data_IF_070952593309
#
_entry.id   IF_070952593309
#
_cell.length_a   1.000
_cell.length_b   1.000
_cell.length_c   1.000
_cell.angle_alpha   90.00
_cell.angle_beta   90.00
_cell.angle_gamma   90.00
#
_symmetry.space_group_name_H-M   'P 1'
#
loop_
_entity.id
_entity.type
_entity.pdbx_description
1 polymer ?
#
# COMPACT_ATOMS: atom_id res chain seq x y z
N UNK A 1 18.67 -8.60 0.96
CA UNK A 1 17.63 -9.67 0.67
C UNK A 1 18.06 -11.26 1.81
N UNK A 2 17.22 -12.02 2.16
CA UNK A 2 17.47 -13.13 2.75
C UNK A 2 18.29 -14.33 2.00
N UNK A 3 19.04 -15.12 2.23
CA UNK A 3 20.15 -16.31 1.89
C UNK A 3 18.66 -17.24 2.22
N UNK A 4 18.46 -18.58 1.11
CA UNK A 4 17.72 -19.18 1.34
C UNK A 4 18.88 -20.34 3.02
N UNK A 5 19.92 -20.03 2.48
CA UNK A 5 20.82 -20.96 3.64
C UNK A 5 20.74 -20.56 4.75
N UNK A 6 20.35 -19.21 4.72
CA UNK A 6 20.57 -18.59 6.36
C UNK A 6 19.85 -19.36 7.01
N UNK A 7 18.97 -20.14 6.92
CA UNK A 7 18.04 -21.31 7.75
C UNK A 7 19.05 -22.31 8.11
N UNK A 8 20.21 -23.17 7.76
CA UNK A 8 20.84 -23.77 7.69
C UNK A 8 21.78 -23.24 8.80
N UNK A 9 22.49 -21.93 8.49
CA UNK A 9 23.18 -20.91 9.63
C UNK A 9 22.77 -20.59 11.24
N UNK A 10 21.46 -21.32 11.34
CA UNK A 10 20.69 -21.13 12.37
C UNK A 10 21.24 -21.87 13.23
N UNK A 11 21.53 -23.28 13.53
CA UNK A 11 21.91 -24.03 13.91
C UNK A 11 23.46 -24.68 13.98
N UNK A 12 24.09 -23.71 12.59
CA UNK A 12 25.82 -23.86 12.66
C UNK A 12 26.42 -23.41 12.92
N UNK A 13 27.53 -23.00 14.20
CA UNK A 13 28.03 -21.86 14.59
C UNK A 13 28.87 -21.45 13.28
N UNK A 14 29.28 -22.24 12.18
CA UNK A 14 29.86 -22.03 11.56
C UNK A 14 29.40 -22.09 9.51
N UNK A 15 29.47 -20.94 8.53
CA UNK A 15 28.68 -21.33 7.16
C UNK A 15 29.61 -22.69 6.47
N UNK A 16 30.60 -23.20 7.02
CA UNK A 16 31.08 -24.59 6.38
C UNK A 16 30.81 -26.06 6.85
N UNK A 17 30.26 -26.05 8.16
CA UNK A 17 29.38 -27.02 8.78
C UNK A 17 28.39 -27.22 8.09
N UNK A 18 27.45 -26.68 7.86
CA UNK A 18 26.31 -26.89 6.97
C UNK A 18 26.27 -27.18 5.69
N UNK A 19 27.59 -27.75 5.29
CA UNK A 19 27.44 -28.47 3.98
C UNK A 19 27.44 -29.95 4.35
N UNK A 20 27.70 -30.60 5.84
CA UNK A 20 26.92 -31.82 6.46
C UNK A 20 25.98 -32.32 6.77
N UNK A 21 25.12 -31.47 6.44
CA UNK A 21 23.62 -31.43 6.74
C UNK A 21 22.60 -31.80 5.69
N UNK A 22 23.24 -31.58 4.91
CA UNK A 22 22.44 -32.32 3.51
C UNK A 22 21.59 -33.60 3.36
N UNK A 23 22.75 -34.52 4.10
CA UNK A 23 22.09 -36.15 4.70
C UNK A 23 21.50 -36.23 5.98
N UNK A 24 21.13 -34.79 7.17
CA UNK A 24 20.23 -35.03 8.16
C UNK A 24 18.72 -34.59 7.26
N UNK A 25 17.91 -35.23 7.90
CA UNK A 25 16.54 -34.74 7.88
C UNK A 25 16.59 -33.61 8.82
N UNK A 26 16.79 -32.70 8.68
CA UNK A 26 16.72 -31.17 9.59
C UNK A 26 15.28 -30.46 9.06
N UNK A 27 14.54 -30.16 9.75
CA UNK A 27 13.55 -29.10 9.35
C UNK A 27 14.51 -27.69 8.38
N UNK A 28 15.47 -27.24 9.02
CA UNK A 28 16.17 -26.26 8.49
C UNK A 28 16.71 -26.38 7.02
N UNK A 29 16.97 -27.94 6.37
CA UNK A 29 17.22 -28.24 5.22
C UNK A 29 15.95 -28.17 4.82
N UNK A 30 14.52 -28.63 5.35
CA UNK A 30 13.92 -28.48 4.30
C UNK A 30 13.08 -27.40 3.96
N UNK A 31 13.46 -25.98 5.03
CA UNK A 31 12.56 -24.96 4.73
C UNK A 31 13.71 -24.09 3.75
N UNK A 32 15.20 -24.35 3.66
CA UNK A 32 16.29 -24.12 2.74
C UNK A 32 15.77 -24.70 0.99
N UNK A 33 15.72 -26.16 1.43
CA UNK A 33 14.86 -26.53 -0.16
C UNK A 33 13.52 -26.23 -0.08
N UNK A 34 12.42 -25.87 0.38
CA UNK A 34 10.82 -25.22 0.19
C UNK A 34 11.42 -23.75 -0.38
N UNK A 35 12.29 -23.12 0.34
CA UNK A 35 12.37 -21.73 -0.37
C UNK A 35 13.09 -21.56 -1.80
N UNK A 36 13.77 -22.71 -2.18
CA UNK A 36 14.57 -22.79 -3.44
C UNK A 36 13.70 -23.25 -4.51
N UNK A 37 12.53 -24.61 -3.59
CA UNK A 37 12.17 -24.45 -4.74
C UNK A 37 10.82 -23.73 -5.21
N UNK A 38 10.15 -22.83 -4.41
CA UNK A 38 9.43 -22.17 -4.68
C UNK A 38 9.98 -21.15 -5.23
N UNK A 39 11.28 -20.71 -5.40
CA UNK A 39 11.99 -19.34 -5.61
C UNK A 39 12.45 -19.87 -6.94
N UNK A 40 12.00 -20.41 -7.62
CA UNK A 40 12.61 -21.37 -9.03
C UNK A 40 13.86 -21.60 -9.35
N UNK A 41 14.50 -22.40 -7.98
CA UNK A 41 15.71 -23.09 -7.39
C UNK A 41 17.06 -21.95 -7.50
N UNK A 42 16.29 -20.61 -6.88
CA UNK A 42 17.31 -19.75 -6.74
C UNK A 42 17.69 -19.71 -5.52
N UNK A 43 18.48 -19.39 -5.26
CA UNK A 43 18.84 -19.23 -3.30
C UNK A 43 19.15 -18.16 -3.20
N UNK A 44 19.11 -17.05 -4.00
CA UNK A 44 19.28 -15.68 -3.23
C UNK A 44 17.61 -14.87 -3.45
N UNK A 45 17.63 -14.85 -2.07
CA UNK A 45 16.00 -13.89 -1.81
C UNK A 45 14.95 -14.89 -1.14
N UNK A 46 14.55 -15.00 -0.59
CA UNK A 46 13.28 -15.23 -0.51
C UNK A 46 11.82 -14.66 -1.12
N UNK A 47 10.78 -15.58 -1.58
CA UNK A 47 9.65 -14.78 -2.37
C UNK A 47 8.90 -13.88 -1.55
N UNK A 48 8.95 -12.55 -2.08
CA UNK A 48 7.63 -11.21 -1.70
C UNK A 48 6.49 -11.71 -1.66
N UNK A 49 5.28 -11.65 -0.99
CA UNK A 49 3.68 -12.01 -1.19
C UNK A 49 3.26 -13.42 -0.23
N UNK A 50 4.46 -14.72 -1.02
CA UNK A 50 2.98 -15.76 0.54
C UNK A 50 3.77 -15.27 1.88
N UNK A 51 2.48 -15.72 2.64
CA UNK A 51 2.72 -14.96 3.95
C UNK A 51 3.68 -15.79 5.18
N UNK A 52 4.00 -17.48 4.23
CA UNK A 52 5.14 -18.43 5.04
C UNK A 52 6.32 -17.68 4.54
N UNK A 53 6.96 -17.00 3.50
CA UNK A 53 8.24 -16.09 3.63
C UNK A 53 8.31 -15.32 4.60
N UNK A 54 7.07 -14.83 4.74
CA UNK A 54 7.18 -13.27 5.85
C UNK A 54 7.27 -13.96 7.18
N UNK A 55 6.62 -15.04 7.51
CA UNK A 55 6.88 -15.63 9.07
C UNK A 55 8.25 -16.26 9.00
N UNK A 56 8.54 -16.51 8.07
CA UNK A 56 10.36 -17.05 8.07
C UNK A 56 11.51 -16.36 8.22
N UNK A 57 11.18 -14.82 7.23
CA UNK A 57 11.82 -13.64 7.72
C UNK A 57 11.77 -13.28 9.39
N UNK A 58 10.70 -13.20 9.48
CA UNK A 58 10.33 -13.10 11.11
C UNK A 58 11.01 -13.95 12.06
N UNK A 59 11.06 -15.14 11.43
CA UNK A 59 11.45 -16.51 12.31
C UNK A 59 13.23 -16.12 12.67
N UNK A 60 14.14 -15.86 11.29
CA UNK A 60 15.24 -15.17 11.07
C UNK A 60 15.86 -14.29 12.43
N UNK A 61 14.30 -13.34 11.96
CA UNK A 61 14.92 -12.02 12.86
C UNK A 61 14.60 -12.19 14.22
N UNK A 62 13.84 -12.86 14.62
CA UNK A 62 13.85 -12.69 15.85
C UNK A 62 14.60 -13.61 16.53
N UNK A 63 15.94 -14.94 15.90
CA UNK A 63 16.83 -15.51 16.50
C UNK A 63 17.85 -14.42 16.09
N UNK A 64 18.09 -13.93 15.61
CA UNK A 64 19.43 -12.21 15.52
C UNK A 64 19.20 -11.41 16.81
N UNK A 65 17.48 -11.14 16.99
CA UNK A 65 17.43 -9.99 18.31
C UNK A 65 17.45 -10.47 19.51
N UNK A 66 17.34 -12.27 19.33
CA UNK A 66 18.13 -12.93 20.71
C UNK A 66 19.31 -12.83 20.81
N UNK A 67 20.67 -13.13 19.75
CA UNK A 67 21.76 -12.97 19.60
C UNK A 67 22.20 -11.74 20.28
N UNK A 68 21.71 -10.86 19.55
CA UNK A 68 21.77 -9.18 19.80
C UNK A 68 21.98 -9.01 21.57
N UNK A 69 20.29 -9.06 22.12
CA UNK A 69 20.38 -8.78 23.51
C UNK A 69 21.58 -9.70 24.01
N UNK A 70 21.82 -11.27 24.03
CA UNK A 70 22.52 -11.73 24.82
C UNK A 70 24.39 -11.01 24.91
N UNK A 71 24.23 -10.73 23.36
CA UNK A 71 25.75 -9.83 22.98
C UNK A 71 26.18 -8.52 23.55
N UNK A 72 24.72 -7.93 24.08
CA UNK A 72 24.79 -6.76 24.76
C UNK A 72 24.89 -6.72 26.21
N UNK A 73 24.39 -8.03 26.97
CA UNK A 73 24.20 -8.37 28.18
C UNK A 73 25.80 -8.96 28.47
N UNK A 74 26.16 -9.65 27.95
CA UNK A 74 27.87 -9.72 27.65
C UNK A 74 28.82 -8.20 27.69
N UNK A 75 28.26 -7.05 27.44
CA UNK A 75 28.59 -6.33 27.12
C UNK A 75 28.56 -5.01 28.55
N UNK A 76 27.51 -5.63 29.57
CA UNK A 76 26.92 -5.45 30.53
C UNK A 76 25.86 -3.99 29.65
N UNK A 77 25.15 -4.75 29.25
CA UNK A 77 24.03 -3.32 28.71
C UNK A 77 22.58 -4.47 29.16
N UNK A 78 21.89 -4.00 30.05
CA UNK A 78 20.65 -4.42 30.08
C UNK A 78 19.11 -4.21 29.27
N UNK A 79 18.91 -5.01 28.65
CA UNK A 79 17.61 -4.78 27.92
C UNK A 79 16.54 -4.09 28.87
N UNK A 80 15.91 -2.94 28.68
CA UNK A 80 14.69 -2.62 29.66
C UNK A 80 15.34 -1.86 30.87
N UNK A 81 16.57 -1.64 30.61
CA UNK A 81 17.15 -0.69 31.73
C UNK A 81 18.09 0.46 31.42
N UNK A 82 19.06 0.05 30.33
CA UNK A 82 19.98 0.59 29.61
C UNK A 82 19.58 1.41 28.23
N UNK A 83 19.02 0.29 27.53
CA UNK A 83 18.58 0.22 26.41
C UNK A 83 16.65 -0.31 25.68
N UNK A 84 15.92 -0.21 24.92
CA UNK A 84 14.96 -0.59 24.09
C UNK A 84 15.41 -0.58 22.54
N UNK A 85 15.20 -1.76 22.50
CA UNK A 85 14.89 -2.11 20.41
C UNK A 85 13.92 -2.36 20.27
N UNK A 86 13.57 -1.60 19.56
CA UNK A 86 11.90 -2.17 18.69
C UNK A 86 11.98 -2.46 17.22
N UNK A 87 11.60 -3.71 16.90
CA UNK A 87 12.10 -4.47 15.84
C UNK A 87 10.62 -4.20 15.10
N UNK A 88 10.32 -3.34 13.86
CA UNK A 88 9.16 -3.69 12.86
C UNK A 88 9.59 -3.85 11.33
N UNK A 89 9.18 -5.54 11.27
CA UNK A 89 9.81 -5.99 9.73
C UNK A 89 11.15 -6.00 9.80
N UNK A 90 11.61 -5.18 9.04
CA UNK A 90 13.40 -5.11 8.17
C UNK A 90 13.85 -3.63 9.24
N UNK A 91 13.16 -2.82 10.17
CA UNK A 91 12.83 -1.73 10.73
C UNK A 91 13.34 -1.52 12.08
N UNK A 92 14.76 -1.38 12.50
CA UNK A 92 15.25 -1.33 13.64
C UNK A 92 14.80 0.29 14.55
N UNK A 93 14.25 0.61 15.72
CA UNK A 93 14.32 1.80 16.88
C UNK A 93 14.91 1.28 17.65
N UNK A 94 16.27 2.38 17.79
CA UNK A 94 17.21 1.81 19.22
C UNK A 94 16.72 3.21 20.47
N UNK A 95 16.37 2.97 21.16
CA UNK A 95 16.16 3.97 22.07
C UNK A 95 17.30 3.74 23.48
N UNK A 96 17.84 4.62 24.00
CA UNK A 96 18.95 5.10 25.32
C UNK A 96 19.25 6.08 25.55
N UNK A 97 19.80 6.69 26.58
CA UNK A 97 20.16 7.93 27.76
C UNK A 97 21.10 7.94 26.51
N UNK A 98 22.12 8.15 26.06
CA UNK A 98 23.05 8.39 25.39
C UNK A 98 23.45 7.59 24.31
N UNK A 99 23.87 8.38 23.37
CA UNK A 99 24.68 8.39 21.83
C UNK A 99 25.67 6.93 21.63
N UNK A 100 26.57 7.04 22.98
CA UNK A 100 27.77 6.15 23.18
C UNK A 100 27.39 4.78 22.58
N UNK A 101 25.63 4.30 23.92
CA UNK A 101 25.28 3.13 23.64
C UNK A 101 24.39 2.68 22.43
N UNK A 102 23.78 4.02 21.66
CA UNK A 102 23.13 3.90 20.04
C UNK A 102 24.42 3.10 19.68
N UNK A 103 25.30 3.56 19.42
CA UNK A 103 26.40 3.22 18.19
C UNK A 103 26.84 1.87 18.51
N UNK A 104 26.96 1.40 19.79
CA UNK A 104 27.38 -0.22 20.41
C UNK A 104 26.28 -0.95 19.96
N UNK A 105 25.03 -0.45 20.46
CA UNK A 105 23.64 -1.64 19.42
C UNK A 105 24.07 -1.30 18.08
N UNK A 106 23.88 -0.46 17.72
CA UNK A 106 24.11 -0.05 16.08
C UNK A 106 25.26 -1.35 15.24
N UNK A 107 26.46 -1.30 15.89
CA UNK A 107 27.50 -1.95 15.79
C UNK A 107 27.16 -3.36 16.35
N UNK A 108 26.70 -4.08 17.57
CA UNK A 108 26.36 -5.06 17.28
C UNK A 108 25.33 -5.64 16.86
N UNK A 109 24.33 -5.46 16.07
CA UNK A 109 23.30 -5.24 15.41
C UNK A 109 23.94 -5.80 13.92
N UNK A 110 24.52 -4.56 13.69
CA UNK A 110 25.51 -4.96 11.99
C UNK A 110 25.96 -6.14 11.71
N UNK A 111 27.23 -6.41 12.92
CA UNK A 111 27.44 -7.68 13.28
C UNK A 111 27.03 -8.96 12.70
N UNK A 112 25.71 -8.49 13.60
CA UNK A 112 24.66 -10.22 13.59
C UNK A 112 24.55 -10.52 12.55
N UNK A 113 23.77 -9.22 11.83
CA UNK A 113 23.29 -9.19 10.65
C UNK A 113 24.35 -9.85 9.57
N UNK A 114 25.29 -9.41 9.55
CA UNK A 114 26.40 -9.65 8.60
C UNK A 114 27.18 -11.36 9.22
N UNK A 115 26.37 -11.96 10.01
CA UNK A 115 26.70 -13.51 9.54
C UNK A 115 26.10 -14.38 9.01
N UNK A 116 24.62 -13.73 8.81
CA UNK A 116 23.75 -14.24 7.51
C UNK A 116 23.67 -13.32 6.48
N UNK A 117 25.06 -12.48 5.70
CA UNK A 117 24.94 -11.45 4.89
C UNK A 117 23.97 -10.59 4.71
N UNK A 118 23.47 -10.06 5.63
CA UNK A 118 22.20 -8.82 5.64
C UNK A 118 23.15 -7.85 6.29
N UNK A 119 22.82 -6.95 5.60
CA UNK A 119 23.56 -5.10 5.87
C UNK A 119 22.53 -4.37 5.82
N UNK A 120 22.90 -3.41 6.98
CA UNK A 120 22.25 -2.04 7.19
C UNK A 120 22.57 -1.23 6.16
N UNK A 121 21.24 -0.54 5.44
CA UNK A 121 21.56 0.58 4.74
C UNK A 121 21.80 2.00 5.26
N UNK A 122 22.76 2.23 4.75
CA UNK A 122 23.39 3.11 5.67
C UNK A 122 22.33 4.63 5.12
N UNK A 123 22.58 4.76 4.55
CA UNK A 123 21.48 6.13 3.32
C UNK A 123 20.16 6.14 4.35
N UNK A 124 19.44 5.23 4.79
CA UNK A 124 18.41 5.05 5.77
C UNK A 124 18.52 5.50 6.89
N UNK A 125 20.05 5.61 7.67
CA UNK A 125 19.96 5.76 9.32
C UNK A 125 19.68 6.91 9.65
N UNK A 126 18.68 7.13 10.47
CA UNK A 126 18.38 8.48 10.66
C UNK A 126 18.75 8.72 12.13
N UNK A 127 18.87 9.99 12.60
CA UNK A 127 19.03 9.97 14.19
C UNK A 127 17.82 10.77 14.52
N UNK A 128 16.83 10.54 15.18
CA UNK A 128 15.74 11.51 15.67
C UNK A 128 15.86 12.22 17.50
N UNK A 129 15.85 13.75 17.11
CA UNK A 129 16.06 14.01 18.31
C UNK A 129 14.76 13.81 19.42
N UNK A 130 14.73 14.30 20.79
CA UNK A 130 13.43 14.65 21.53
C UNK A 130 12.00 14.94 20.78
N UNK A 131 12.38 16.31 19.90
CA UNK A 131 11.48 17.07 19.61
C UNK A 131 10.59 16.84 17.81
N UNK A 132 11.55 15.70 17.79
CA UNK A 132 10.89 14.77 16.21
C UNK A 132 10.18 13.62 16.81
N UNK A 133 10.97 13.58 17.88
CA UNK A 133 8.85 12.09 18.80
C UNK A 133 7.84 12.27 18.47
N UNK A 134 7.70 14.07 18.52
CA UNK A 134 6.29 14.93 18.75
C UNK A 134 6.54 14.45 17.40
N UNK A 135 5.13 13.72 16.57
CA UNK A 135 4.38 14.18 15.58
C UNK A 135 3.58 15.05 15.29
N UNK A 136 4.69 15.90 15.12
CA UNK A 136 4.64 17.55 14.76
C UNK A 136 2.94 17.33 13.65
N UNK A 137 3.27 16.64 12.49
CA UNK A 137 1.64 16.64 11.83
C UNK A 137 0.75 15.89 12.30
N UNK A 138 0.50 15.15 13.67
CA UNK A 138 -0.55 14.89 14.07
C UNK A 138 -0.79 16.28 15.03
N UNK A 139 -0.31 17.09 15.21
CA UNK A 139 -0.66 18.50 15.53
C UNK A 139 -1.39 19.29 14.99
N UNK A 140 -1.09 18.94 13.58
CA UNK A 140 -0.94 20.45 12.50
C UNK A 140 -2.10 19.77 11.73
N UNK A 141 -2.36 18.66 11.61
CA UNK A 141 -3.35 17.75 10.63
C UNK A 141 -4.82 18.20 11.84
N UNK A 142 -4.98 18.48 13.02
CA UNK A 142 -5.87 19.07 13.47
C UNK A 142 -6.76 20.11 13.23
N UNK A 143 -5.98 20.81 12.58
CA UNK A 143 -6.21 22.41 12.23
C UNK A 143 -7.05 21.77 11.00
N UNK A 144 -6.61 20.91 9.91
CA UNK A 144 -7.32 20.50 8.96
C UNK A 144 -8.86 19.14 9.08
N UNK A 145 -8.53 18.94 10.51
CA UNK A 145 -9.76 17.87 10.80
C UNK A 145 -10.96 18.49 11.60
N UNK A 146 -10.71 19.62 12.15
CA UNK A 146 -11.79 20.88 12.31
C UNK A 146 -12.17 21.17 10.98
N UNK A 147 -11.90 21.62 10.47
CA UNK A 147 -12.54 21.87 8.85
C UNK A 147 -13.36 20.98 8.39
N UNK A 148 -12.93 19.65 8.19
CA UNK A 148 -13.70 18.58 8.43
C UNK A 148 -14.95 18.47 9.35
N UNK A 149 -14.53 18.64 10.48
CA UNK A 149 -15.75 18.36 11.64
C UNK A 149 -16.90 19.31 11.18
N UNK A 150 -16.55 20.59 10.25
CA UNK A 150 -17.18 21.51 10.25
C UNK A 150 -18.06 21.53 8.63
N UNK A 151 -17.55 20.91 7.79
CA UNK A 151 -18.01 20.41 6.48
C UNK A 151 -19.60 19.63 6.95
N UNK A 152 -18.86 18.50 8.16
CA UNK A 152 -19.88 17.05 8.16
C UNK A 152 -21.26 17.17 9.18
N UNK A 153 -20.77 18.94 10.32
CA UNK A 153 -21.63 18.87 11.29
C UNK A 153 -22.12 20.14 11.19
N UNK A 154 -23.26 20.76 10.96
CA UNK A 154 -23.60 21.92 11.17
C UNK A 154 -24.22 23.06 12.35
N UNK A 155 -24.53 21.67 13.25
CA UNK A 155 -25.11 21.84 14.23
C UNK A 155 -23.76 21.28 15.74
N UNK A 156 -23.56 22.22 16.57
CA UNK A 156 -22.67 22.16 17.27
C UNK A 156 -23.28 21.36 18.78
N UNK A 157 -22.80 19.61 18.75
CA UNK A 157 -22.65 19.16 19.81
C UNK A 157 -21.08 18.64 19.78
N UNK A 158 -20.46 19.87 21.25
CA UNK A 158 -18.73 19.30 21.46
C UNK A 158 -18.00 18.89 20.59
N UNK A 159 -17.34 19.81 19.72
CA UNK A 159 -16.12 19.79 19.23
C UNK A 159 -15.25 19.55 20.05
N UNK A 160 -15.17 19.74 21.25
CA UNK A 160 -14.09 19.50 22.33
C UNK A 160 -13.87 17.74 22.76
N UNK A 161 -14.94 17.40 23.10
CA UNK A 161 -14.81 15.85 22.89
C UNK A 161 -14.06 15.15 22.11
N UNK A 162 -14.10 15.47 21.37
CA UNK A 162 -12.81 14.43 20.35
C UNK A 162 -11.47 14.86 20.30
N UNK A 163 -11.32 16.33 20.37
CA UNK A 163 -10.05 17.34 20.53
C UNK A 163 -9.34 16.70 21.67
N UNK A 164 -10.27 16.47 22.91
CA UNK A 164 -9.90 16.24 24.19
C UNK A 164 -9.42 14.53 24.63
N UNK A 165 -10.15 13.49 23.61
CA UNK A 165 -9.92 12.16 23.46
C UNK A 165 -8.82 11.75 22.63
N UNK A 166 -8.41 12.57 21.65
CA UNK A 166 -7.83 12.39 20.43
C UNK A 166 -6.25 13.38 21.50
N UNK A 167 -6.22 14.24 21.82
CA UNK A 167 -5.02 14.87 22.86
C UNK A 167 -4.65 13.80 23.83
N UNK A 168 -5.58 13.02 24.41
CA UNK A 168 -5.87 12.04 25.22
C UNK A 168 -4.80 10.76 24.73
N UNK A 169 -5.09 10.00 24.02
CA UNK A 169 -4.38 9.41 22.73
C UNK A 169 -3.31 9.03 22.39
N UNK A 170 -2.35 10.72 22.59
CA UNK A 170 -1.36 11.03 22.13
C UNK A 170 -0.33 10.95 23.05
N UNK A 171 -0.46 10.21 24.49
CA UNK A 171 0.63 9.64 25.19
C UNK A 171 1.39 10.73 25.75
N UNK A 172 0.88 12.30 25.50
CA UNK A 172 1.86 13.16 25.86
C UNK A 172 1.61 13.56 27.51
N UNK A 173 3.12 13.48 28.07
CA UNK A 173 3.40 14.05 28.98
C UNK A 173 2.06 15.06 29.80
N UNK A 174 1.94 14.86 31.29
CA UNK A 174 0.71 15.18 31.90
C UNK A 174 1.29 17.15 31.83
N UNK A 175 2.24 17.23 32.47
CA UNK A 175 2.71 18.96 32.17
C UNK A 175 2.33 19.31 30.90
N UNK A 176 2.27 18.70 29.67
CA UNK A 176 2.32 19.33 27.85
C UNK A 176 0.56 19.06 27.95
N UNK A 177 0.09 17.89 28.31
CA UNK A 177 -0.97 18.10 27.87
C UNK A 177 -2.33 18.84 28.55
N UNK A 178 -1.67 19.31 30.26
CA UNK A 178 -1.89 20.49 30.87
C UNK A 178 -2.05 21.69 30.33
N UNK A 179 -0.37 22.09 29.67
CA UNK A 179 -0.73 23.24 28.83
C UNK A 179 -1.31 23.41 27.99
N UNK A 180 -1.63 22.54 26.86
CA UNK A 180 -2.38 22.52 25.49
C UNK A 180 -4.02 22.28 26.07
N UNK A 181 -4.05 21.32 27.25
CA UNK A 181 -5.36 21.54 27.24
C UNK A 181 -5.83 22.70 28.27
N UNK A 182 -5.35 23.59 29.00
CA UNK A 182 -5.35 25.19 29.77
C UNK A 182 -5.47 26.06 28.19
N UNK A 183 -4.37 25.63 27.24
CA UNK A 183 -4.50 26.69 25.81
C UNK A 183 -5.57 26.27 25.20
N UNK A 184 -6.11 24.85 25.12
CA UNK A 184 -7.53 24.19 24.22
C UNK A 184 -8.80 25.02 25.51
N UNK A 185 -8.55 24.98 26.58
CA UNK A 185 -9.47 25.66 27.81
C UNK A 185 -9.67 26.98 27.60
N UNK A 186 -8.64 27.71 27.28
CA UNK A 186 -8.43 29.30 26.69
C UNK A 186 -8.77 29.64 25.95
N UNK A 187 -9.14 28.11 24.43
CA UNK A 187 -9.69 28.77 23.18
C UNK A 187 -11.23 28.45 23.76
N UNK A 188 -12.04 28.52 25.13
CA UNK A 188 -13.31 28.92 25.28
C UNK A 188 -13.52 30.21 24.80
N UNK A 189 -13.59 30.11 23.00
CA UNK A 189 -14.62 30.84 22.75
C UNK A 189 -16.24 30.24 23.03
N UNK A 190 -16.89 30.74 23.81
CA UNK A 190 -18.12 30.65 23.57
C UNK A 190 -19.16 31.39 22.73
N UNK A 191 -18.68 30.39 21.52
CA UNK A 191 -19.46 30.54 20.38
C UNK A 191 -20.47 30.58 20.17
N UNK A 192 -21.37 31.69 20.26
CA UNK A 192 -22.37 31.79 20.23
C UNK A 192 -23.33 31.06 19.11
N UNK A 193 -24.46 30.32 19.43
CA UNK A 193 -25.47 29.39 18.10
C UNK A 193 -25.07 30.18 16.34
N UNK A 194 -24.29 30.60 15.83
CA UNK A 194 -23.78 30.86 14.68
C UNK A 194 -23.55 29.42 13.89
N UNK A 195 -24.83 29.78 12.84
CA UNK A 195 -24.18 28.97 11.67
C UNK A 195 -23.04 28.97 10.89
N UNK A 196 -22.18 28.35 10.78
CA UNK A 196 -20.76 28.60 10.75
C UNK A 196 -21.34 29.08 8.91
N UNK A 197 -20.18 30.20 8.28
CA UNK A 197 -20.36 30.48 6.90
C UNK A 197 -19.31 28.91 6.38
N UNK A 198 -20.61 28.40 4.92
CA UNK A 198 -20.30 27.05 4.58
C UNK A 198 -18.23 27.30 4.32
N UNK A 199 -17.90 26.34 4.22
CA UNK A 199 -16.24 26.03 3.83
C UNK A 199 -16.16 26.15 3.08
N UNK A 200 -14.80 26.71 2.26
CA UNK A 200 -14.59 27.08 0.58
C UNK A 200 -13.21 26.06 0.60
N UNK A 201 -13.10 25.47 -0.53
CA UNK A 201 -12.32 24.64 -0.95
C UNK A 201 -10.63 25.78 -0.72
N UNK A 202 -10.78 26.92 -1.02
CA UNK A 202 -8.94 27.66 -1.27
C UNK A 202 -8.83 27.45 0.35
N UNK A 203 -9.74 27.44 1.09
CA UNK A 203 -9.32 27.48 2.90
C UNK A 203 -8.85 26.17 3.10
N UNK A 204 -9.99 25.38 2.67
CA UNK A 204 -9.42 24.20 2.72
C UNK A 204 -7.92 23.20 2.55
N UNK A 205 -7.93 23.87 0.96
CA UNK A 205 -6.71 23.40 0.10
C UNK A 205 -5.12 24.25 1.12
N UNK A 206 -5.51 25.56 1.12
CA UNK A 206 -4.69 26.05 1.88
C UNK A 206 -3.75 25.30 3.02
N UNK A 207 -4.84 24.93 3.97
CA UNK A 207 -4.52 24.40 5.28
C UNK A 207 -3.77 22.76 4.93
N UNK A 208 -4.30 22.12 4.25
CA UNK A 208 -3.97 21.02 3.68
C UNK A 208 -2.44 21.13 3.58
N UNK A 209 -2.03 22.05 2.61
CA UNK A 209 -0.51 22.44 1.77
C UNK A 209 -0.07 22.83 2.95
N UNK A 210 -0.39 24.02 3.94
CA UNK A 210 0.24 24.40 5.27
C UNK A 210 1.01 23.24 6.18
N UNK A 211 0.26 22.56 6.09
CA UNK A 211 0.19 21.20 7.10
C UNK A 211 1.23 20.09 6.65
N UNK A 212 1.13 20.05 5.22
CA UNK A 212 2.06 18.92 4.48
C UNK A 212 3.34 19.53 4.14
N UNK A 213 3.58 21.07 4.52
CA UNK A 213 4.66 21.67 4.14
C UNK A 213 6.00 21.80 5.50
N UNK A 214 4.74 21.75 6.66
CA UNK A 214 5.30 21.56 7.99
C UNK A 214 5.85 20.01 8.33
N UNK A 215 4.95 19.20 8.02
CA UNK A 215 5.31 17.55 8.11
C UNK A 215 6.30 17.70 6.78
N UNK A 216 7.32 16.22 7.63
CA UNK A 216 7.72 15.88 6.57
C UNK A 216 6.83 14.32 5.91
N UNK A 217 5.64 14.21 6.65
CA UNK A 217 5.13 13.09 6.68
C UNK A 217 3.67 13.27 5.31
N UNK A 218 3.81 13.72 4.46
CA UNK A 218 2.95 13.52 3.68
C UNK A 218 1.73 12.66 2.97
N UNK A 219 2.31 11.49 2.90
CA UNK A 219 1.17 10.12 2.87
C UNK A 219 0.78 9.76 4.12
N UNK A 220 1.10 10.31 5.57
CA UNK A 220 0.22 9.85 6.05
C UNK A 220 -0.37 10.81 6.76
N UNK A 221 -0.36 12.20 6.27
CA UNK A 221 -1.02 13.26 6.17
C UNK A 221 -2.72 13.17 5.13
N UNK A 222 -2.05 12.71 4.13
CA UNK A 222 -3.07 12.85 3.19
C UNK A 222 -3.92 11.74 3.59
N UNK A 223 -3.43 10.24 3.78
CA UNK A 223 -4.08 9.28 4.16
C UNK A 223 -5.14 9.04 5.63
N UNK A 224 -4.97 9.76 6.34
CA UNK A 224 -5.52 10.33 7.43
C UNK A 224 -6.62 11.09 7.52
N UNK A 225 -6.01 12.21 6.65
CA UNK A 225 -7.47 13.07 5.72
C UNK A 225 -8.90 12.42 4.76
N UNK A 226 -8.31 11.37 4.22
CA UNK A 226 -8.98 10.45 3.58
C UNK A 226 -9.51 9.82 4.32
N UNK A 227 -9.11 8.89 5.34
CA UNK A 227 -10.20 8.17 6.11
C UNK A 227 -10.15 8.95 7.05
N UNK A 228 -10.29 9.96 7.45
CA UNK A 228 -11.44 11.09 8.48
C UNK A 228 -12.45 11.42 7.97
N UNK A 229 -12.70 12.09 6.03
CA UNK A 229 -13.68 12.29 5.33
C UNK A 229 -14.47 10.56 5.33
N UNK A 230 -14.13 9.45 5.00
CA UNK A 230 -14.38 8.70 4.56
C UNK A 230 -15.26 7.98 6.30
N UNK A 231 -14.53 7.99 6.98
CA UNK A 231 -15.43 7.68 8.32
C UNK A 231 -16.42 8.51 8.48
N UNK A 232 -16.54 9.94 8.01
CA UNK A 232 -17.93 10.75 8.41
C UNK A 232 -18.80 10.40 7.51
N UNK A 233 -18.76 9.75 6.29
CA UNK A 233 -19.57 9.66 5.26
C UNK A 233 -19.76 8.38 5.70
N UNK A 234 -19.19 7.71 5.97
CA UNK A 234 -19.90 5.92 6.89
C UNK A 234 -20.47 5.74 7.55
N UNK A 235 -20.27 7.04 8.92
CA UNK A 235 -20.92 6.96 9.45
C UNK A 235 -22.68 7.55 9.84
N UNK A 236 -22.66 7.97 8.67
CA UNK A 236 -24.44 8.90 8.26
C UNK A 236 -24.68 7.37 6.96
N UNK A 237 -24.23 6.29 6.87
CA UNK A 237 -24.53 5.06 5.81
C UNK A 237 -26.18 5.29 5.69
N UNK A 238 -27.25 5.73 6.93
CA UNK A 238 -28.43 5.55 6.54
C UNK A 238 -29.22 6.63 6.60
N UNK A 239 -28.58 7.71 6.90
CA UNK A 239 -28.92 9.34 6.79
C UNK A 239 -28.40 9.72 5.46
N UNK A 240 -29.47 11.21 5.18
CA UNK A 240 -29.51 12.11 4.03
C UNK A 240 -27.56 12.39 4.86
N UNK A 241 -26.56 12.72 3.97
CA UNK A 241 -25.37 13.88 4.15
C UNK A 241 -25.63 15.28 4.18
N UNK A 242 -25.44 15.75 5.22
CA UNK A 242 -25.60 17.15 4.90
C UNK A 242 -23.83 17.58 5.10
N UNK A 243 -23.58 18.46 4.12
CA UNK A 243 -22.44 19.12 3.33
C UNK A 243 -22.59 20.26 3.67
N UNK A 244 -21.95 20.93 5.26
CA UNK A 244 -21.59 22.34 4.65
C UNK A 244 -20.57 23.01 3.67
N UNK A 245 -20.88 22.78 2.33
CA UNK A 245 -19.94 22.73 1.38
C UNK A 245 -20.51 22.48 0.22
N UNK A 246 -19.87 23.64 -0.80
CA UNK A 246 -20.76 23.41 -2.01
C UNK A 246 -20.51 21.62 -2.72
N UNK A 247 -20.95 21.05 -3.16
CA UNK A 247 -20.84 19.65 -3.42
C UNK A 247 -19.74 19.15 -4.86
N UNK A 248 -19.59 20.04 -5.24
CA UNK A 248 -18.29 20.21 -6.47
C UNK A 248 -16.89 20.98 -5.73
N UNK A 249 -17.18 21.71 -4.48
CA UNK A 249 -15.96 22.12 -4.23
C UNK A 249 -15.53 20.83 -3.30
N UNK A 250 -16.51 20.44 -2.46
CA UNK A 250 -16.47 19.01 -1.64
C UNK A 250 -15.26 17.61 -2.55
N UNK A 251 -16.20 17.98 -3.80
CA UNK A 251 -15.64 16.44 -4.80
C UNK A 251 -14.10 16.85 -5.02
N UNK A 252 -14.02 18.23 -5.41
CA UNK A 252 -12.66 18.83 -5.32
C UNK A 252 -11.74 19.10 -4.32
N UNK A 253 -12.23 18.99 -2.67
CA UNK A 253 -11.24 18.88 -2.34
C UNK A 253 -10.94 17.11 -1.88
N UNK A 254 -11.70 16.30 -1.75
CA UNK A 254 -11.32 14.74 -2.07
C UNK A 254 -10.38 14.43 -2.93
N UNK A 255 -10.30 15.18 -4.32
CA UNK A 255 -9.68 14.59 -5.35
C UNK A 255 -8.31 15.33 -5.31
N UNK A 256 -8.18 16.83 -4.47
CA UNK A 256 -7.06 17.51 -4.19
C UNK A 256 -6.02 16.60 -3.28
N UNK A 257 -6.64 16.42 -2.17
CA UNK A 257 -5.92 15.53 -1.35
C UNK A 257 -5.17 14.30 -1.58
N UNK A 258 -6.24 13.65 -2.78
CA UNK A 258 -5.70 12.36 -3.30
C UNK A 258 -4.31 12.52 -4.70
N UNK A 259 -5.07 13.26 -5.19
CA UNK A 259 -3.43 13.82 -5.84
C UNK A 259 -2.73 14.40 -5.05
N UNK A 260 -2.54 14.76 -4.00
CA UNK A 260 -1.09 15.14 -3.92
C UNK A 260 -0.31 14.00 -3.35
N UNK A 261 -1.39 12.59 -2.59
CA UNK A 261 -0.23 11.60 -2.61
C UNK A 261 -1.03 10.22 -3.20
N UNK A 262 -0.79 10.01 -4.36
CA UNK A 262 -1.48 8.81 -5.21
C UNK A 262 -0.03 8.03 -4.92
N UNK A 263 -1.13 6.38 -4.47
CA UNK A 263 -0.74 4.96 -3.81
C UNK A 263 -2.07 3.85 -3.77
N UNK A 264 -1.82 2.84 -3.59
CA UNK A 264 -3.03 1.91 -4.06
C UNK A 264 -3.80 2.43 -2.62
N UNK A 265 -3.45 2.38 -1.38
CA UNK A 265 -4.30 2.54 -0.41
C UNK A 265 -4.97 3.53 -0.04
N UNK A 266 -4.72 5.43 -0.90
CA UNK A 266 -5.90 6.02 -1.33
C UNK A 266 -5.99 6.34 -2.24
N UNK A 267 -6.01 5.41 -3.11
CA UNK A 267 -7.10 4.86 -4.47
C UNK A 267 -8.26 4.41 -4.01
N UNK A 268 -7.88 3.04 -3.34
CA UNK A 268 -9.12 2.53 -2.43
C UNK A 268 -9.76 3.66 -1.75
N UNK A 269 -9.69 4.37 -0.80
CA UNK A 269 -10.23 5.58 -0.05
C UNK A 269 -11.20 5.97 -1.27
N UNK A 270 -10.51 6.79 -1.70
CA UNK A 270 -10.85 7.69 -2.56
C UNK A 270 -12.24 6.89 -3.46
N UNK A 271 -11.93 5.78 -3.79
CA UNK A 271 -13.02 5.05 -4.88
C UNK A 271 -13.84 4.73 -3.87
N UNK A 272 -13.78 4.57 -2.64
CA UNK A 272 -15.10 3.86 -1.42
C UNK A 272 -15.95 5.26 -1.26
N UNK A 273 -14.97 6.56 -0.89
CA UNK A 273 -15.82 7.76 -0.54
C UNK A 273 -16.35 8.29 -2.12
N UNK A 274 -16.23 8.10 -3.25
CA UNK A 274 -16.89 8.28 -4.41
C UNK A 274 -18.05 7.29 -4.31
N UNK A 275 -17.99 6.12 -4.15
CA UNK A 275 -19.14 5.19 -4.64
C UNK A 275 -19.84 5.13 -3.47
N UNK A 276 -19.69 5.34 -2.18
CA UNK A 276 -20.75 6.06 -1.23
C UNK A 276 -21.36 7.37 -1.13
N UNK A 277 -20.87 8.29 -2.01
CA UNK A 277 -21.29 10.01 -2.69
C UNK A 277 -22.18 8.96 -3.74
N UNK A 278 -22.30 8.12 -4.84
CA UNK A 278 -22.93 8.18 -5.72
C UNK A 278 -24.24 7.50 -5.17
N UNK A 279 -24.02 6.54 -4.81
CA UNK A 279 -25.07 5.82 -3.68
C UNK A 279 -25.95 6.71 -3.22
N UNK A 280 -25.86 7.84 -2.68
CA UNK A 280 -26.42 8.90 -1.53
C UNK A 280 -27.45 9.86 -2.49
N UNK A 281 -26.60 10.61 -3.47
CA UNK A 281 -27.17 11.64 -4.15
C UNK A 281 -27.74 11.65 -5.67
N UNK A 282 -27.59 10.17 -6.39
CA UNK A 282 -28.29 9.42 -7.35
C UNK A 282 -27.83 9.99 -8.71
N UNK A 283 -27.46 11.42 -9.07
CA UNK A 283 -27.34 11.81 -10.70
C UNK A 283 -26.51 13.02 -10.42
N UNK A 284 -26.37 14.28 -9.48
CA UNK A 284 -25.42 14.92 -10.07
C UNK A 284 -24.14 15.25 -9.73
N UNK A 285 -23.53 13.74 -8.66
CA UNK A 285 -22.15 13.51 -8.32
C UNK A 285 -21.25 12.71 -9.69
N UNK A 286 -21.72 12.26 -10.47
CA UNK A 286 -21.39 11.77 -11.89
C UNK A 286 -20.38 12.77 -12.45
N UNK A 287 -20.71 13.83 -12.92
CA UNK A 287 -20.24 15.26 -13.89
C UNK A 287 -19.58 15.73 -12.57
N UNK A 288 -19.64 16.17 -11.16
CA UNK A 288 -19.00 16.64 -10.41
C UNK A 288 -17.47 15.59 -10.47
N UNK A 289 -17.66 14.82 -10.47
CA UNK A 289 -16.40 13.29 -10.24
C UNK A 289 -15.86 13.50 -11.67
N UNK A 290 -16.65 13.51 -13.15
CA UNK A 290 -15.63 13.41 -14.25
C UNK A 290 -14.43 15.47 -14.31
N UNK A 291 -15.77 15.86 -14.00
CA UNK A 291 -14.65 17.65 -13.72
C UNK A 291 -14.15 17.81 -13.28
N UNK A 292 -13.87 16.63 -11.58
CA UNK A 292 -12.59 16.57 -11.05
C UNK A 292 -11.55 15.96 -10.95
N UNK A 293 -12.09 15.08 -12.37
CA UNK A 293 -10.81 14.11 -12.60
C UNK A 293 -10.26 14.72 -14.09
N UNK A 294 -10.92 15.51 -14.86
CA UNK A 294 -10.43 16.28 -15.91
C UNK A 294 -9.21 17.69 -15.13
N UNK A 295 -9.67 18.05 -13.84
CA UNK A 295 -9.17 19.02 -13.11
C UNK A 295 -7.40 18.56 -13.04
N UNK A 296 -7.38 16.86 -12.51
CA UNK A 296 -6.44 16.48 -12.19
C UNK A 296 -5.89 14.82 -12.47
N UNK A 297 -5.87 15.06 -14.00
CA UNK A 297 -5.83 13.87 -14.49
C UNK A 297 -4.02 13.94 -14.64
N UNK A 298 -3.27 15.37 -14.66
CA UNK A 298 -1.92 15.05 -14.85
C UNK A 298 -1.17 14.59 -13.95
N UNK A 299 -1.86 14.63 -12.57
CA UNK A 299 -1.10 14.61 -11.16
C UNK A 299 -1.76 13.08 -10.97
N UNK A 300 -3.34 12.43 -11.80
CA UNK A 300 -3.98 11.12 -11.08
C UNK A 300 -2.65 10.23 -12.24
N UNK A 301 -2.85 10.58 -13.27
CA UNK A 301 -2.58 9.20 -14.66
C UNK A 301 -0.93 9.35 -14.93
N UNK A 302 -0.14 9.12 -14.05
CA UNK A 302 1.69 9.15 -14.10
C UNK A 302 1.72 7.63 -14.67
N UNK A 303 3.09 7.62 -14.74
CA UNK A 303 3.69 6.34 -15.07
C UNK A 303 3.54 5.17 -13.91
N UNK A 304 2.83 5.32 -12.78
CA UNK A 304 2.55 4.19 -11.72
C UNK A 304 1.71 3.50 -11.79
N UNK A 305 1.01 3.08 -12.96
CA UNK A 305 0.16 2.74 -13.14
C UNK A 305 -0.42 1.86 -11.68
N UNK A 306 -0.18 0.76 -11.25
CA UNK A 306 -0.23 -0.03 -10.13
C UNK A 306 -0.58 0.58 -9.36
N UNK A 307 -0.75 1.75 -8.63
CA UNK A 307 -1.31 2.44 -8.13
C UNK A 307 -2.69 3.24 -8.28
N UNK A 308 -2.94 3.29 -8.96
CA UNK A 308 -4.22 3.66 -9.65
C UNK A 308 -5.61 3.07 -10.55
N UNK A 309 -4.62 1.45 -10.75
CA UNK A 309 -5.15 1.03 -12.13
C UNK A 309 -6.92 0.67 -11.54
N UNK A 310 -6.96 0.63 -9.87
CA UNK A 310 -8.41 0.16 -9.06
C UNK A 310 -9.36 1.28 -9.90
N UNK A 311 -8.88 2.75 -10.24
CA UNK A 311 -10.02 3.76 -10.87
C UNK A 311 -10.38 3.32 -11.64
N UNK A 312 -10.39 2.47 -13.05
CA UNK A 312 -10.98 1.86 -14.68
C UNK A 312 -11.60 0.96 -14.30
N UNK A 313 -11.83 0.30 -12.94
CA UNK A 313 -12.87 -0.73 -12.63
C UNK A 313 -14.13 0.03 -12.05
N UNK A 314 -13.58 1.11 -11.57
CA UNK A 314 -14.77 2.13 -10.86
C UNK A 314 -15.07 3.00 -11.71
N UNK A 315 -14.07 3.53 -12.94
CA UNK A 315 -14.75 4.18 -13.62
C UNK A 315 -15.88 3.29 -15.00
N UNK A 316 -14.99 2.13 -14.94
CA UNK A 316 -16.14 1.55 -15.54
C UNK A 316 -17.60 0.79 -15.09
N UNK A 317 -17.38 0.63 -14.09
CA UNK A 317 -18.97 0.07 -12.72
C UNK A 317 -19.69 1.08 -12.82
N UNK A 318 -19.30 2.31 -12.76
CA UNK A 318 -20.26 3.58 -12.99
C UNK A 318 -20.69 4.32 -13.86
N UNK A 319 -19.80 3.87 -15.01
CA UNK A 319 -20.16 4.61 -16.30
C UNK A 319 -19.87 5.93 -16.08
N UNK A 320 -18.15 6.42 -15.90
CA UNK A 320 -17.62 7.88 -15.62
C UNK A 320 -16.96 8.01 -17.37
N UNK A 321 -17.33 9.49 -17.59
CA UNK A 321 -17.00 9.32 -19.01
C UNK A 321 -16.13 10.30 -18.81
N UNK A 322 -14.94 9.80 -19.34
CA UNK A 322 -13.45 10.51 -19.46
C UNK A 322 -13.18 11.09 -20.76
N UNK A 323 -12.14 12.47 -20.83
CA UNK A 323 -11.77 12.81 -22.11
C UNK A 323 -11.38 11.84 -23.29
N UNK A 324 -11.75 11.89 -24.27
CA UNK A 324 -10.84 11.22 -25.30
C UNK A 324 -9.40 10.73 -25.03
N UNK A 325 -8.51 12.45 -24.51
CA UNK A 325 -6.98 12.58 -24.79
C UNK A 325 -6.59 11.92 -23.69
N UNK A 326 -7.24 11.49 -22.40
CA UNK A 326 -7.21 10.58 -21.27
C UNK A 326 -7.27 9.49 -21.34
N UNK A 327 -8.17 8.71 -22.33
CA UNK A 327 -8.15 7.27 -22.24
C UNK A 327 -7.25 7.08 -23.26
N UNK A 328 -6.93 7.66 -24.53
CA UNK A 328 -5.47 7.60 -25.01
C UNK A 328 -4.21 7.65 -24.56
N UNK A 329 -4.07 8.49 -23.31
CA UNK A 329 -3.32 8.55 -22.34
C UNK A 329 -2.93 7.35 -21.60
N UNK A 330 -3.74 6.67 -21.45
CA UNK A 330 -4.27 5.44 -20.16
C UNK A 330 -4.12 4.41 -20.98
N UNK A 331 -4.45 4.36 -22.18
CA UNK A 331 -4.57 3.06 -22.80
C UNK A 331 -2.65 2.71 -23.36
N UNK A 332 -2.47 4.22 -23.90
CA UNK A 332 -0.65 4.30 -24.52
C UNK A 332 0.10 3.88 -23.42
N UNK A 333 -0.17 4.08 -21.67
CA UNK A 333 0.61 3.89 -20.30
C UNK A 333 0.60 2.09 -20.60
N UNK A 334 -0.37 1.79 -20.70
CA UNK A 334 -0.83 0.41 -20.74
C UNK A 334 -0.52 -0.80 -21.44
N UNK A 335 -0.73 0.05 -22.39
CA UNK A 335 0.09 -1.31 -24.00
C UNK A 335 1.80 -0.60 -23.57
N UNK A 336 2.38 0.26 -22.97
CA UNK A 336 3.68 -0.09 -23.02
C UNK A 336 4.21 -0.94 -21.96
N UNK A 337 3.69 -0.72 -20.72
CA UNK A 337 3.98 -1.90 -19.65
C UNK A 337 3.27 -2.98 -20.03
N UNK A 338 2.65 -3.65 -20.86
CA UNK A 338 2.33 -5.34 -21.49
C UNK A 338 2.25 -5.96 -20.00
N UNK A 339 1.67 -5.36 -18.91
CA UNK A 339 1.47 -5.93 -17.73
C UNK A 339 -0.22 -6.21 -17.98
N UNK A 340 -0.22 -8.02 -17.97
CA UNK A 340 -1.51 -8.66 -18.27
C UNK A 340 -2.48 -8.20 -17.33
N UNK A 341 -2.26 -7.72 -16.08
CA UNK A 341 -3.12 -7.35 -14.78
C UNK A 341 -3.60 -5.93 -15.47
N UNK A 342 -2.89 -5.04 -15.69
CA UNK A 342 -3.28 -3.75 -16.35
C UNK A 342 -4.09 -3.68 -17.77
N UNK A 343 -3.45 -4.81 -18.91
CA UNK A 343 -4.47 -4.58 -19.84
C UNK A 343 -5.40 -5.52 -19.51
N UNK A 344 -5.74 -6.20 -19.05
CA UNK A 344 -7.22 -6.98 -18.44
C UNK A 344 -7.92 -5.88 -17.51
N UNK A 345 -7.54 -4.58 -16.90
CA UNK A 345 -7.99 -3.85 -16.56
C UNK A 345 -8.43 -2.47 -17.73
N UNK A 346 -8.19 -2.68 -18.58
CA UNK A 346 -8.44 -1.67 -19.82
C UNK A 346 -9.46 -2.35 -20.66
N UNK A 347 -9.11 -3.51 -20.57
CA UNK A 347 -10.12 -4.84 -21.44
C UNK A 347 -11.69 -4.50 -20.69
N UNK A 348 -11.52 -4.39 -19.24
CA UNK A 348 -12.82 -3.99 -18.57
C UNK A 348 -13.52 -2.52 -18.90
N UNK A 349 -12.46 -1.50 -18.70
CA UNK A 349 -12.65 -0.64 -19.20
C UNK A 349 -13.19 0.37 -20.54
N UNK A 350 -12.59 -0.63 -21.15
CA UNK A 350 -13.17 -0.59 -22.38
C UNK A 350 -14.63 -1.08 -22.94
N UNK A 351 -15.01 -2.14 -21.89
CA UNK A 351 -16.51 -1.91 -22.05
C UNK A 351 -17.61 -0.89 -21.91
N UNK A 352 -17.07 0.18 -21.26
CA UNK A 352 -17.86 1.46 -20.74
C UNK A 352 -17.89 1.89 -22.11
N UNK A 353 -19.45 2.46 -21.95
CA UNK A 353 -20.46 3.38 -23.03
C UNK A 353 -19.63 3.89 -23.71
N UNK A 354 -18.79 4.85 -23.32
CA UNK A 354 -17.99 6.41 -22.97
C UNK A 354 -16.77 5.88 -24.23
N UNK A 355 -16.41 4.36 -24.02
CA UNK A 355 -15.01 4.33 -24.70
C UNK A 355 -15.01 3.47 -26.16
N UNK A 356 -14.63 4.50 -27.24
CA UNK A 356 -14.11 3.65 -28.11
C UNK A 356 -13.63 2.08 -27.81
N UNK A 357 -13.58 0.81 -27.54
CA UNK A 357 -13.09 -0.19 -27.64
C UNK A 357 -12.25 -0.64 -29.15
N UNK A 358 -12.35 -0.18 -29.64
CA UNK A 358 -11.94 -0.54 -31.63
C UNK A 358 -10.06 -0.57 -31.74
N UNK A 359 -9.79 0.45 -30.99
CA UNK A 359 -8.26 0.82 -31.14
C UNK A 359 -7.73 -0.44 -29.98
N UNK A 360 -8.03 -0.25 -28.28
CA UNK A 360 -7.79 -0.89 -27.37
C UNK A 360 -8.02 -3.00 -27.45
N UNK A 361 -9.10 -2.90 -28.13
CA UNK A 361 -9.04 -4.84 -28.15
C UNK A 361 -8.18 -5.07 -29.67
N UNK A 362 -7.91 -4.46 -30.30
CA UNK A 362 -7.01 -4.57 -31.56
C UNK A 362 -5.01 -4.68 -31.08
N UNK A 363 -5.12 -3.74 -30.07
CA UNK A 363 -3.99 -3.83 -29.71
C UNK A 363 -3.55 -4.74 -28.95
N UNK A 364 -4.76 -4.78 -27.64
CA UNK A 364 -4.45 -5.50 -26.66
C UNK A 364 -4.69 -7.52 -27.58
N UNK A 365 -5.32 -7.54 -28.68
CA UNK A 365 -5.68 -8.35 -29.01
C UNK A 365 -4.01 -9.06 -30.02
N UNK A 366 -3.47 -7.85 -30.22
CA UNK A 366 -1.84 -8.50 -30.66
C UNK A 366 -0.99 -8.41 -30.04
N UNK A 367 -1.31 -8.17 -29.00
CA UNK A 367 -0.11 -8.24 -27.61
C UNK A 367 -0.12 -9.53 -26.81
N UNK A 368 -1.66 -10.13 -26.85
CA UNK A 368 -1.87 -11.24 -26.35
C UNK A 368 -1.39 -12.52 -27.51
N UNK A 369 -1.55 -12.11 -28.81
CA UNK A 369 -1.01 -13.16 -29.75
C UNK A 369 0.76 -13.14 -29.48
N UNK A 370 1.10 -12.35 -29.38
CA UNK A 370 2.87 -12.47 -29.32
C UNK A 370 2.87 -12.88 -28.13
N UNK A 371 2.35 -12.93 -27.29
CA UNK A 371 2.48 -13.55 -25.76
C UNK A 371 2.84 -14.76 -25.98
N UNK A 372 1.42 -15.43 -26.44
CA UNK A 372 0.56 -16.59 -26.24
C UNK A 372 2.05 -17.39 -27.52
N UNK A 373 2.28 -16.76 -28.33
CA UNK A 373 3.25 -17.90 -29.68
C UNK A 373 4.34 -17.90 -28.93
N UNK A 374 5.07 -17.07 -27.60
CA UNK A 374 6.42 -17.42 -26.97
C UNK A 374 6.39 -18.31 -25.95
N UNK A 375 5.02 -18.76 -25.27
CA UNK A 375 4.97 -20.23 -24.55
C UNK A 375 5.45 -21.24 -24.70
N UNK A 376 6.53 -21.63 -24.01
CA UNK A 376 7.28 -23.19 -23.80
C UNK A 376 5.84 -23.98 -23.25
N UNK A 377 4.98 -24.89 -24.53
CA UNK A 377 3.75 -25.16 -24.26
C UNK A 377 4.04 -26.83 -23.32
N UNK A 378 5.37 -26.96 -23.66
CA UNK A 378 5.86 -28.46 -22.78
C UNK A 378 6.19 -28.42 -21.33
N UNK A 379 6.61 -26.87 -21.05
CA UNK A 379 6.78 -26.94 -19.45
C UNK A 379 6.00 -25.62 -19.39
N UNK A 380 4.46 -25.68 -19.45
CA UNK A 380 3.60 -24.47 -19.33
C UNK A 380 3.63 -23.92 -17.90
N UNK A 381 3.39 -24.85 -16.54
CA UNK A 381 3.59 -24.15 -15.94
C UNK A 381 4.64 -23.54 -15.09
N UNK A 382 5.76 -23.86 -15.77
CA UNK A 382 6.97 -22.89 -15.66
C UNK A 382 7.24 -21.81 -16.10
N UNK A 383 6.49 -21.51 -17.39
CA UNK A 383 6.12 -20.77 -18.17
C UNK A 383 5.63 -19.06 -17.69
N UNK A 384 6.36 -18.07 -17.82
CA UNK A 384 6.33 -16.86 -17.15
C UNK A 384 4.78 -16.10 -18.08
N UNK A 385 4.96 -16.68 -19.31
CA UNK A 385 4.00 -16.25 -20.14
C UNK A 385 2.77 -17.17 -20.05
N UNK A 386 2.74 -18.17 -19.22
CA UNK A 386 0.99 -18.81 -18.72
C UNK A 386 0.22 -18.46 -18.20
N UNK A 387 1.06 -17.20 -17.47
CA UNK A 387 -0.55 -16.13 -17.05
C UNK A 387 -1.56 -15.42 -17.79
N UNK A 388 -0.58 -15.23 -19.05
CA UNK A 388 -1.96 -14.67 -20.18
C UNK A 388 -2.96 -15.33 -20.38
N UNK A 389 -2.81 -17.02 -20.51
CA UNK A 389 -3.86 -17.89 -20.51
C UNK A 389 -5.23 -17.85 -19.94
N UNK A 390 -4.42 -17.70 -18.63
CA UNK A 390 -5.42 -17.38 -17.52
C UNK A 390 -6.50 -16.35 -17.50
N UNK A 391 -5.35 -15.41 -17.06
CA UNK A 391 -6.06 -13.95 -17.54
C UNK A 391 -6.75 -13.89 -18.90
N UNK A 392 -6.89 -14.04 -19.69
CA UNK A 392 -7.55 -13.58 -21.25
C UNK A 392 -8.41 -14.73 -22.03
N UNK A 393 -8.33 -16.29 -21.47
CA UNK A 393 -8.91 -16.76 -22.45
C UNK A 393 -10.46 -16.45 -22.18
N UNK A 394 -11.01 -16.39 -20.66
CA UNK A 394 -11.79 -15.70 -20.97
C UNK A 394 -12.64 -14.66 -21.03
N UNK A 395 -11.29 -13.69 -22.01
CA UNK A 395 -12.24 -12.64 -22.15
C UNK A 395 -12.87 -12.47 -23.51
N UNK A 396 -14.13 -12.10 -23.73
CA UNK A 396 -15.30 -11.63 -24.40
C UNK A 396 -14.78 -11.38 -25.73
N UNK A 397 -14.40 -10.19 -26.01
CA UNK A 397 -13.91 -9.62 -27.29
C UNK A 397 -11.99 -10.16 -27.84
N UNK A 398 -11.79 -11.41 -27.18
CA UNK A 398 -10.38 -12.34 -27.66
C UNK A 398 -11.06 -12.99 -29.28
N UNK A 399 -9.78 -12.75 -30.34
CA UNK A 399 -9.92 -13.50 -31.58
C UNK A 399 -10.05 -14.65 -31.36
N UNK A 400 -11.32 -15.07 -32.06
CA UNK A 400 -12.11 -16.72 -31.99
C UNK A 400 -10.97 -17.55 -32.52
N UNK A 401 -10.01 -17.29 -33.37
CA UNK A 401 -8.60 -18.15 -33.79
C UNK A 401 -7.65 -18.36 -32.50
N UNK A 402 -7.50 -16.94 -32.12
CA UNK A 402 -6.01 -17.63 -30.63
C UNK A 402 -6.69 -18.03 -30.12
N UNK A 403 -8.45 -17.63 -29.57
CA UNK A 403 -8.94 -18.78 -28.28
C UNK A 403 -9.47 -19.93 -28.26
N UNK A 404 -9.43 -20.53 -30.22
CA UNK A 404 -9.10 -21.57 -30.22
C UNK A 404 -7.80 -22.40 -30.59
N UNK A 405 -6.73 -21.63 -30.54
CA UNK A 405 -5.58 -22.01 -30.78
C UNK A 405 -5.07 -22.13 -28.99
N UNK A 406 -5.39 -21.25 -28.27
CA UNK A 406 -5.05 -21.64 -26.56
C UNK A 406 -5.85 -22.89 -25.83
N UNK A 407 -6.84 -23.30 -25.96
CA UNK A 407 -8.00 -24.33 -25.90
C UNK A 407 -7.30 -25.43 -26.26
N UNK A 408 -6.53 -25.63 -27.55
CA UNK A 408 -6.15 -26.79 -28.36
C UNK A 408 -4.58 -27.01 -27.40
N UNK A 409 -3.77 -25.84 -27.29
CA UNK A 409 -2.80 -26.28 -26.58
C UNK A 409 -3.07 -26.66 -25.21
N UNK A 410 -3.79 -25.82 -24.58
CA UNK A 410 -3.85 -26.32 -23.03
C UNK A 410 -4.87 -27.72 -23.07
N UNK A 411 -5.66 -28.42 -23.62
CA UNK A 411 -6.09 -30.07 -24.32
C UNK A 411 -4.89 -30.82 -24.45
N UNK A 412 -3.54 -30.47 -25.28
CA UNK A 412 -2.56 -31.12 -25.57
C UNK A 412 -1.54 -31.31 -23.49
N UNK A 413 -1.75 -30.18 -23.26
CA UNK A 413 -0.82 -29.87 -21.76
C UNK A 413 -1.57 -30.96 -20.70
N UNK A 414 -3.32 -31.07 -20.96
CA UNK A 414 -3.78 -32.19 -20.28
C UNK A 414 -3.31 -33.58 -20.71
N UNK A 415 -3.49 -33.34 -21.46
CA UNK A 415 -3.44 -35.71 -22.33
C UNK A 415 -2.04 -35.43 -21.94
N UNK A 416 -1.12 -35.11 -22.01
CA UNK A 416 0.59 -35.12 -21.03
C UNK A 416 0.50 -35.17 -19.88
N UNK A 417 0.05 -34.73 -19.10
CA UNK A 417 -0.06 -34.78 -17.47
C UNK A 417 -1.00 -35.82 -17.17
N UNK A 418 -1.84 -36.49 -18.36
CA UNK A 418 -2.81 -37.55 -17.61
C UNK A 418 -2.00 -38.80 -18.53
N UNK A 419 -1.03 -38.96 -19.57
CA UNK A 419 -0.27 -40.06 -19.63
C UNK A 419 0.96 -40.07 -18.30
N UNK A 420 1.86 -39.05 -18.25
CA UNK A 420 2.39 -39.28 -17.04
C UNK A 420 2.28 -39.82 -15.65
N UNK A 421 0.75 -39.99 -15.33
CA UNK A 421 0.10 -39.93 -14.15
C UNK A 421 -0.04 -41.38 -14.09
N UNK A 422 -0.36 -42.16 -15.64
CA UNK A 422 -0.27 -43.60 -15.63
C UNK A 422 1.04 -44.29 -15.80
N UNK A 423 1.97 -43.79 -16.29
CA UNK A 423 3.71 -44.63 -16.01
C UNK A 423 4.12 -43.89 -14.57
N UNK A 424 3.84 -43.11 -13.89
CA UNK A 424 4.43 -43.40 -12.90
C UNK A 424 3.40 -43.73 -11.26
N UNK A 425 2.23 -44.45 -11.42
CA UNK A 425 1.59 -45.28 -10.66
C UNK A 425 1.67 -47.39 -11.34
N UNK A 426 2.78 -47.47 -11.96
CA UNK A 426 3.18 -48.48 -11.75
C UNK A 426 4.77 -48.22 -10.89
#
# INVERSE_FOLDING_TARGET
>A
QIYTHSYKWLITNKTYDSKGLKEAASVYNNIDTFLQNINGSKTNGIIVGPEICRLLAEFLFIHIDQQVIETLADRNLTFRTDYNIFRLVDDYFICSKDEGTQNIIKEVISNKLNEYQLKINGSKVAKFGKGEILNTWKIEVLSVIEMIERIFNSEVEKLNSNITSLLSSLELNEEYTQGLLEAAANFEITVPKKRYRKVKYIDFRSRVLSTINVSNEKSLVCSYILSTILSKIEAKKNEELLINMRLNDFITCVFFVYSTNINYASTQKIIRILSLLIDKQQLDIKELIERSIERFEEDIFTKFSNDWIDLLLFFATYQINLPYKLIEKITDIFIKEESPVNLAALCIFAESEFVDSTKIVKSVNKIIKQKIEKINWKEFFQDEHGWWVYIFLSYPKLNKRLKKEMIDYINGVRSDLRSNNVDNAK
#
